data_IF_757295924021
#
_entry.id   IF_757295924021
#
_cell.length_a   1.000
_cell.length_b   1.000
_cell.length_c   1.000
_cell.angle_alpha   90.00
_cell.angle_beta   90.00
_cell.angle_gamma   90.00
#
_symmetry.space_group_name_H-M   'P 1'
#
loop_
_entity.id
_entity.type
_entity.pdbx_description
1 polymer ?
#
# COMPACT_ATOMS: atom_id res chain seq x y z
N UNK A 1 9.45 -8.16 18.00
CA UNK A 1 9.24 -7.51 16.83
C UNK A 1 9.55 -5.80 17.21
N UNK A 2 10.85 -5.57 16.51
CA UNK A 2 11.45 -3.87 16.64
C UNK A 2 10.30 -2.87 16.25
N UNK A 3 9.84 -1.82 16.88
CA UNK A 3 9.06 -0.89 17.23
C UNK A 3 8.82 -0.55 15.25
N UNK A 4 9.84 -0.70 14.60
CA UNK A 4 9.47 -0.10 13.41
C UNK A 4 8.91 -0.64 12.28
N UNK A 5 8.87 -2.24 12.89
CA UNK A 5 8.43 -3.86 12.22
C UNK A 5 6.86 -3.04 12.09
N UNK A 6 6.57 -2.91 13.95
CA UNK A 6 4.88 -2.53 14.38
C UNK A 6 4.30 -2.29 13.32
N UNK A 7 4.90 -0.81 12.64
CA UNK A 7 3.97 -0.13 11.67
C UNK A 7 3.06 -1.10 10.81
N UNK A 8 3.31 -2.16 10.52
CA UNK A 8 3.45 -2.95 9.32
C UNK A 8 2.13 -4.07 9.86
N UNK A 9 1.92 -4.17 10.99
CA UNK A 9 1.16 -5.11 11.52
C UNK A 9 -0.34 -4.50 10.99
N UNK A 10 -0.82 -3.51 11.18
CA UNK A 10 -2.25 -3.39 10.35
C UNK A 10 -1.83 -3.61 9.00
N UNK A 11 -1.10 -3.33 8.08
CA UNK A 11 -1.09 -3.85 6.42
C UNK A 11 -1.20 -5.52 6.93
N UNK A 12 -0.55 -5.96 7.41
CA UNK A 12 -0.80 -7.86 7.78
C UNK A 12 -2.23 -8.41 7.82
N UNK A 13 -2.83 -7.62 9.01
CA UNK A 13 -3.95 -7.72 9.52
C UNK A 13 -5.24 -7.93 8.36
N UNK A 14 -4.57 -6.06 7.45
CA UNK A 14 -5.72 -5.91 6.37
C UNK A 14 -5.67 -6.97 4.89
N UNK A 15 -4.07 -7.61 4.88
CA UNK A 15 -4.29 -8.69 3.86
C UNK A 15 -4.83 -10.04 4.42
N UNK A 16 -4.66 -10.62 5.32
CA UNK A 16 -5.57 -11.72 5.90
C UNK A 16 -7.31 -11.59 5.62
N UNK A 17 -7.08 -10.25 6.33
CA UNK A 17 -9.00 -9.81 6.56
C UNK A 17 -9.55 -10.01 4.54
N UNK A 18 -9.01 -9.02 4.01
CA UNK A 18 -9.04 -9.22 2.26
C UNK A 18 -9.26 -10.87 1.69
N UNK A 19 -8.25 -11.36 1.79
CA UNK A 19 -8.32 -13.04 1.74
C UNK A 19 -7.69 -14.08 2.88
N UNK A 20 -8.89 -14.32 3.88
CA UNK A 20 -8.68 -15.36 5.03
C UNK A 20 -7.89 -16.78 3.66
N UNK A 21 -6.50 -16.96 4.67
CA UNK A 21 -6.28 -18.44 4.28
C UNK A 21 -4.65 -18.02 3.99
N UNK A 22 -4.23 -16.76 2.96
CA UNK A 22 -3.02 -16.55 2.42
C UNK A 22 -2.18 -16.77 3.58
N UNK A 23 -0.85 -17.71 3.14
CA UNK A 23 0.14 -17.94 3.57
C UNK A 23 1.58 -18.19 2.78
N UNK A 24 2.38 -17.88 2.99
CA UNK A 24 4.04 -18.14 2.68
C UNK A 24 3.86 -16.50 2.23
N UNK A 25 4.56 -16.40 0.52
CA UNK A 25 4.87 -15.93 -0.33
C UNK A 25 3.70 -14.85 -0.75
N UNK A 26 2.61 -15.68 -1.36
CA UNK A 26 1.51 -15.16 -1.08
C UNK A 26 0.88 -14.22 -0.42
N UNK A 27 0.71 -14.13 1.23
CA UNK A 27 0.88 -13.41 2.30
C UNK A 27 1.65 -12.13 2.15
N UNK A 28 3.36 -12.44 1.62
CA UNK A 28 4.13 -12.21 1.68
C UNK A 28 3.64 -10.43 0.78
N UNK A 29 3.30 -10.76 -0.38
CA UNK A 29 2.89 -10.09 -1.42
C UNK A 29 2.02 -9.52 -1.22
N UNK A 30 0.73 -9.99 -0.67
CA UNK A 30 -0.55 -8.86 -0.11
C UNK A 30 -0.08 -8.29 0.82
N UNK A 31 0.47 -8.47 2.12
CA UNK A 31 1.29 -7.56 3.07
C UNK A 31 2.23 -6.46 2.16
N UNK A 32 2.67 -6.54 1.47
CA UNK A 32 3.75 -5.51 0.66
C UNK A 32 2.70 -4.66 0.12
N UNK A 33 1.73 -4.94 -0.95
CA UNK A 33 0.45 -4.35 -1.65
C UNK A 33 -0.34 -3.48 -0.54
N UNK A 34 -0.56 -3.86 0.48
CA UNK A 34 -1.34 -3.06 1.69
C UNK A 34 -0.34 -2.30 2.52
N UNK A 35 0.94 -2.60 2.63
CA UNK A 35 1.90 -1.69 3.25
C UNK A 35 2.12 -0.02 2.62
N UNK A 36 2.02 -0.47 1.18
CA UNK A 36 2.01 0.76 0.49
C UNK A 36 0.93 1.22 0.77
N UNK A 37 -0.62 0.87 0.78
CA UNK A 37 -2.12 1.61 1.13
C UNK A 37 -2.33 1.98 2.50
N UNK A 38 -1.24 1.50 3.36
CA UNK A 38 -1.05 2.03 5.05
C UNK A 38 -0.44 2.88 5.04
N UNK A 39 0.45 2.89 4.02
CA UNK A 39 1.40 4.31 3.88
C UNK A 39 0.94 5.46 3.39
N UNK A 40 0.12 5.45 2.29
CA UNK A 40 -0.42 6.55 1.72
C UNK A 40 -1.78 6.79 2.78
N UNK A 41 -2.65 6.16 3.25
CA UNK A 41 -3.50 6.43 4.38
C UNK A 41 -2.82 7.13 5.57
N UNK A 42 -1.66 6.67 6.09
CA UNK A 42 -0.80 7.48 7.20
C UNK A 42 -0.41 8.89 6.80
N UNK A 43 0.10 8.95 5.09
CA UNK A 43 0.19 10.29 4.48
C UNK A 43 -1.50 11.42 4.72
N UNK A 44 -1.88 10.72 4.34
CA UNK A 44 -3.14 11.75 4.70
C UNK A 44 -3.59 12.14 5.98
N UNK A 45 -2.87 11.79 6.93
CA UNK A 45 -3.35 11.81 8.17
C UNK A 45 -2.63 13.22 8.79
N UNK A 46 -1.59 13.61 8.07
CA UNK A 46 -0.37 14.85 8.00
C UNK A 46 -1.77 16.20 7.71
N UNK A 47 -2.15 16.98 8.44
CA UNK A 47 -2.68 18.38 8.17
C UNK A 47 -2.28 18.98 6.53
N UNK A 48 -0.69 18.98 6.51
CA UNK A 48 -0.42 19.95 5.70
C UNK A 48 -0.30 18.93 4.41
N UNK A 49 -0.20 17.24 4.58
CA UNK A 49 -0.24 16.52 3.05
C UNK A 49 -1.59 16.71 2.47
N UNK A 50 -3.07 16.39 3.55
CA UNK A 50 -4.41 16.24 3.13
C UNK A 50 -4.71 17.67 2.75
N UNK A 51 -4.60 19.01 2.96
CA UNK A 51 -4.64 19.86 2.76
C UNK A 51 -3.93 20.14 1.42
N UNK A 52 -2.85 20.12 0.70
CA UNK A 52 -2.01 20.01 -0.90
C UNK A 52 -3.30 19.07 -1.32
N UNK A 53 -3.49 18.16 -1.22
CA UNK A 53 -3.81 17.15 -1.74
C UNK A 53 -5.67 17.31 -2.37
N UNK A 54 -6.38 17.83 -1.31
CA UNK A 54 -7.45 18.52 -1.49
C UNK A 54 -8.05 20.02 -2.33
N UNK A 55 -6.23 20.70 -2.04
CA UNK A 55 -6.11 22.07 -3.30
C UNK A 55 -5.78 21.08 -4.91
N UNK A 56 -5.14 20.26 -4.81
CA UNK A 56 -4.50 20.08 -5.76
C UNK A 56 -3.37 20.10 -6.70
N UNK A 57 -2.43 20.13 -5.62
CA UNK A 57 -1.47 21.27 -5.36
C UNK A 57 -0.07 19.67 -5.40
N UNK A 58 -0.86 18.83 -4.70
CA UNK A 58 0.43 17.65 -4.38
C UNK A 58 -0.83 16.50 -5.28
N UNK A 59 -0.36 15.57 -5.27
CA UNK A 59 -0.70 13.99 -5.70
C UNK A 59 0.41 13.28 -5.48
N UNK A 60 -0.48 12.37 -4.43
CA UNK A 60 0.28 10.55 -3.96
C UNK A 60 -0.33 10.03 -5.34
N UNK A 61 1.11 8.77 -5.28
CA UNK A 61 1.34 7.82 -5.78
C UNK A 61 2.05 6.74 -5.27
N UNK A 62 1.11 5.36 -5.22
CA UNK A 62 1.66 4.24 -4.35
C UNK A 62 1.86 3.01 -5.38
N UNK A 63 3.23 2.85 -5.37
CA UNK A 63 4.31 1.83 -6.58
C UNK A 63 4.25 0.63 -5.57
N UNK A 64 4.16 -0.20 -6.44
CA UNK A 64 4.60 -1.83 -5.97
C UNK A 64 5.72 -2.27 -7.16
N UNK A 65 6.85 -2.94 -6.75
CA UNK A 65 8.11 -3.01 -7.71
C UNK A 65 8.24 -4.73 -7.61
N UNK A 66 7.87 -5.33 -8.25
CA UNK A 66 8.02 -6.96 -8.25
C UNK A 66 9.68 -7.30 -8.49
N UNK A 67 10.74 -7.28 -8.30
CA UNK A 67 12.08 -6.97 -8.37
C UNK A 67 12.50 -8.30 -9.30
N UNK A 68 11.79 -9.53 -9.12
CA UNK A 68 12.21 -10.51 -9.77
C UNK A 68 11.43 -10.73 -11.29
N UNK A 69 10.38 -9.90 -11.28
CA UNK A 69 9.80 -9.91 -12.55
C UNK A 69 9.80 -8.70 -13.55
N UNK A 70 10.52 -7.55 -12.57
CA UNK A 70 10.77 -6.32 -13.32
C UNK A 70 9.32 -5.60 -13.50
N UNK A 71 8.57 -5.89 -12.77
CA UNK A 71 7.04 -5.82 -13.08
C UNK A 71 6.55 -4.37 -11.57
N UNK A 72 6.20 -3.42 -12.24
CA UNK A 72 5.52 -1.98 -12.13
C UNK A 72 4.23 -2.16 -11.92
N UNK A 73 3.67 -1.98 -10.48
CA UNK A 73 2.21 -1.66 -10.21
C UNK A 73 1.59 -0.62 -9.75
N UNK A 74 0.80 0.11 -9.82
CA UNK A 74 0.68 1.35 -8.89
C UNK A 74 -0.82 0.81 -8.68
N UNK A 75 -1.48 1.82 -7.01
CA UNK A 75 -2.03 2.09 -6.79
C UNK A 75 -3.02 2.56 -7.36
N UNK A 76 -4.93 1.62 -7.95
CA UNK A 76 -5.52 2.92 -8.27
C UNK A 76 -6.58 2.81 -7.36
N UNK A 77 -6.99 4.15 -7.01
CA UNK A 77 -7.77 4.84 -5.67
C UNK A 77 -9.31 4.40 -6.21
N UNK A 78 -9.74 4.37 -7.58
CA UNK A 78 -11.11 4.83 -8.20
C UNK A 78 -11.61 3.05 -7.87
N UNK A 79 -10.63 1.73 -8.61
CA UNK A 79 -10.96 0.58 -8.61
C UNK A 79 -10.59 -0.32 -6.96
N UNK A 80 -9.65 0.22 -6.41
CA UNK A 80 -9.12 -0.27 -5.01
C UNK A 80 -8.46 -1.42 -5.17
N UNK A 81 -7.46 -1.06 -6.34
CA UNK A 81 -7.03 -2.09 -7.09
C UNK A 81 -5.28 -2.01 -7.12
N UNK A 82 -4.07 -2.75 -7.37
CA UNK A 82 -2.87 -2.81 -8.28
C UNK A 82 -3.30 -2.84 -9.68
N UNK A 83 -2.89 -2.21 -9.99
CA UNK A 83 -2.79 -2.21 -11.69
C UNK A 83 -1.50 -2.13 -12.42
N UNK A 84 -1.20 -2.65 -13.56
CA UNK A 84 0.37 -2.97 -13.96
C UNK A 84 0.33 -2.04 -14.85
N UNK A 85 2.03 -1.40 -14.68
CA UNK A 85 1.69 -0.30 -15.60
C UNK A 85 2.67 -0.91 -16.61
N UNK A 86 1.55 -0.76 -17.94
CA UNK A 86 2.22 -1.32 -19.42
C UNK A 86 2.19 -0.29 -19.94
#
# INVERSE_FOLDING_TARGET
MEVWTDLLRKAHARALAGEPGLEGDCLVDACERHSVRLSLDNLTTFPFVRNAVASGTLSLHGWFLDIFKGELEFWNPVNETFDTLN
#
